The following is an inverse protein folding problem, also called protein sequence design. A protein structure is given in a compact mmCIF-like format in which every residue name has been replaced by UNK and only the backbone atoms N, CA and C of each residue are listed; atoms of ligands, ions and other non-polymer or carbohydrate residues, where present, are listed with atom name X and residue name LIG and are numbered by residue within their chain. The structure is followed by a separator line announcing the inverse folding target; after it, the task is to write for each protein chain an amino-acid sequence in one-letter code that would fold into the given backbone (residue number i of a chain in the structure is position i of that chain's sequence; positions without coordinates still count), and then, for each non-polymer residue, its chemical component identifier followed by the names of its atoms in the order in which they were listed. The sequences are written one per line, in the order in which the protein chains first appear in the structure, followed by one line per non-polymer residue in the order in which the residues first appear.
data_IF_200618499828
#
_entry.id   IF_200618499828
#
_cell.length_a   1.000
_cell.length_b   1.000
_cell.length_c   1.000
_cell.angle_alpha   90.00
_cell.angle_beta   90.00
_cell.angle_gamma   90.00
#
_symmetry.space_group_name_H-M   'P 1'
#
loop_
_entity.id
_entity.type
_entity.pdbx_description
1 polymer ?
#
# COMPACT_ATOMS: atom_id res chain seq x y z
N UNK A 1 -18.38 3.86 -20.44
CA UNK A 1 -17.03 3.80 -21.03
C UNK A 1 -17.16 3.69 -19.10
N UNK A 2 -16.21 2.52 -19.17
CA UNK A 2 -15.73 2.29 -17.52
C UNK A 2 -15.06 3.26 -16.85
N UNK A 3 -15.47 4.58 -16.43
CA UNK A 3 -14.19 5.19 -15.71
C UNK A 3 -13.77 4.74 -14.48
N UNK A 4 -12.49 4.27 -14.56
CA UNK A 4 -11.44 4.12 -13.51
C UNK A 4 -11.38 4.88 -12.55
N UNK A 5 -11.76 4.34 -10.94
CA UNK A 5 -11.62 5.26 -10.02
C UNK A 5 -10.17 6.03 -9.85
N UNK A 6 -10.38 7.90 -9.46
CA UNK A 6 -8.55 8.13 -9.02
C UNK A 6 -7.65 7.55 -8.87
N UNK A 7 -8.37 6.62 -7.47
CA UNK A 7 -7.43 6.50 -6.44
C UNK A 7 -6.36 5.04 -7.39
N UNK A 8 -7.22 4.36 -8.60
CA UNK A 8 -6.63 3.29 -9.39
C UNK A 8 -5.15 4.32 -10.32
N UNK A 9 -5.96 5.26 -10.79
CA UNK A 9 -4.60 5.80 -11.11
C UNK A 9 -3.34 6.24 -10.67
N UNK A 10 -3.89 6.72 -8.91
CA UNK A 10 -2.90 6.88 -8.10
C UNK A 10 -1.96 5.57 -7.98
N UNK A 11 -2.72 4.69 -7.87
CA UNK A 11 -1.95 3.57 -7.26
C UNK A 11 -0.87 3.10 -8.58
N UNK A 12 -1.78 3.12 -9.76
CA UNK A 12 -0.49 2.90 -11.15
C UNK A 12 0.94 3.33 -10.92
N UNK A 13 0.20 4.87 -10.69
CA UNK A 13 1.61 6.33 -10.40
C UNK A 13 2.29 5.19 -9.03
N UNK A 14 1.87 4.86 -8.03
CA UNK A 14 3.10 3.96 -6.79
C UNK A 14 3.46 3.05 -7.58
N UNK A 15 3.38 2.53 -8.54
CA UNK A 15 3.83 1.33 -9.29
C UNK A 15 4.85 1.76 -9.96
N UNK A 16 4.60 2.58 -10.84
CA UNK A 16 5.79 2.93 -11.63
C UNK A 16 6.97 4.42 -11.28
N UNK A 17 6.29 4.73 -9.91
CA UNK A 17 7.23 5.40 -9.13
C UNK A 17 8.19 4.17 -8.59
N UNK A 18 7.79 3.38 -7.95
CA UNK A 18 8.64 2.36 -7.47
C UNK A 18 9.35 1.68 -8.26
N UNK A 19 8.60 1.25 -9.10
CA UNK A 19 9.83 0.57 -10.04
C UNK A 19 10.84 1.26 -11.31
N UNK A 20 10.43 2.66 -11.13
CA UNK A 20 11.43 3.39 -11.68
C UNK A 20 12.08 4.03 -10.69
N UNK A 21 12.34 3.59 -9.83
CA UNK A 21 13.42 3.97 -8.31
C UNK A 21 14.42 2.84 -8.51
N UNK A 22 13.49 1.58 -8.71
CA UNK A 22 14.62 0.46 -9.09
C UNK A 22 15.59 0.26 -9.96
N UNK A 23 14.57 0.50 -11.17
CA UNK A 23 15.65 0.74 -12.22
C UNK A 23 16.53 2.39 -12.09
N UNK A 24 16.41 3.33 -11.83
CA UNK A 24 17.08 4.30 -11.68
C UNK A 24 18.26 3.77 -10.81
N UNK A 25 17.83 3.36 -9.64
CA UNK A 25 19.15 3.85 -8.23
C UNK A 25 19.94 2.38 -7.37
N UNK A 26 19.13 1.45 -7.97
CA UNK A 26 19.92 0.16 -8.38
C UNK A 26 21.04 0.17 -8.94
N UNK A 27 21.60 0.57 -9.79
CA UNK A 27 22.45 0.52 -10.49
C UNK A 27 24.17 1.04 -9.71
N UNK A 28 23.05 2.35 -8.70
CA UNK A 28 24.45 3.30 -8.07
C UNK A 28 24.16 2.74 -6.56
N UNK A 29 24.10 1.31 -6.37
CA UNK A 29 24.26 0.82 -4.98
C UNK A 29 25.55 0.17 -5.34
N UNK A 30 26.25 0.47 -3.87
CA UNK A 30 27.42 -0.50 -3.69
C UNK A 30 27.22 -2.03 -3.79
N UNK A 31 28.40 -2.99 -4.50
CA UNK A 31 27.93 -4.72 -3.82
C UNK A 31 27.21 -5.36 -2.55
N UNK A 32 27.62 -4.46 -1.34
CA UNK A 32 26.97 -4.74 -0.03
C UNK A 32 26.08 -3.63 0.36
N UNK A 33 24.68 -3.91 0.84
CA UNK A 33 23.78 -2.98 0.85
C UNK A 33 23.61 -3.07 2.57
N UNK A 34 23.33 -1.99 2.86
CA UNK A 34 22.67 -1.91 4.29
C UNK A 34 21.21 -1.82 4.03
N UNK A 35 20.24 -2.77 4.90
CA UNK A 35 19.33 -3.33 4.26
C UNK A 35 18.47 -3.77 5.49
N UNK A 36 18.92 -3.63 6.40
CA UNK A 36 18.11 -3.43 7.66
C UNK A 36 18.66 -2.51 8.37
N UNK A 37 18.28 -1.69 9.28
CA UNK A 37 18.23 -0.72 10.24
C UNK A 37 17.35 -0.89 11.47
N UNK A 38 17.86 -0.61 12.82
CA UNK A 38 17.67 -0.47 14.33
C UNK A 38 16.97 0.95 14.14
N UNK A 39 16.19 0.88 15.54
CA UNK A 39 15.43 1.72 16.25
C UNK A 39 16.36 2.99 16.01
N UNK A 40 17.87 3.53 16.00
CA UNK A 40 18.40 4.33 16.04
C UNK A 40 18.75 4.66 14.40
N UNK A 41 17.85 4.43 13.79
CA UNK A 41 17.98 4.47 12.63
C UNK A 41 19.70 4.19 11.44
N UNK A 42 20.55 3.57 12.27
CA UNK A 42 21.65 3.46 12.24
C UNK A 42 21.56 1.35 11.95
N UNK A 43 22.24 0.88 10.67
CA UNK A 43 22.20 0.01 9.47
C UNK A 43 23.07 -1.15 10.65
N UNK A 44 22.30 -2.27 10.64
CA UNK A 44 22.87 -3.12 11.56
C UNK A 44 22.28 -4.76 10.54
N UNK A 45 22.19 -4.80 9.78
CA UNK A 45 22.14 -5.77 8.44
C UNK A 45 22.48 -5.34 7.49
N UNK A 46 22.89 -6.53 6.74
CA UNK A 46 23.82 -5.74 5.59
C UNK A 46 23.30 -7.27 4.36
N UNK A 47 23.28 -6.89 3.05
CA UNK A 47 22.89 -8.01 2.50
C UNK A 47 24.03 -7.87 1.03
N UNK A 48 24.27 -8.88 0.03
CA UNK A 48 24.46 -8.53 -1.15
C UNK A 48 23.18 -7.38 -2.37
N UNK A 49 23.61 -6.40 -3.02
CA UNK A 49 22.70 -5.96 -4.03
C UNK A 49 22.05 -6.20 -4.59
N UNK A 50 22.33 -7.81 -5.36
CA UNK A 50 21.97 -8.67 -6.23
C UNK A 50 20.37 -9.22 -5.43
N UNK A 51 20.89 -9.50 -3.97
CA UNK A 51 20.03 -9.85 -3.43
C UNK A 51 18.47 -8.66 -2.95
N UNK A 52 19.14 -7.50 -2.65
CA UNK A 52 18.31 -6.15 -2.19
C UNK A 52 17.63 -6.18 -3.27
N UNK A 53 18.17 -5.76 -4.39
CA UNK A 53 17.58 -5.46 -5.74
C UNK A 53 16.04 -6.73 -6.08
N UNK A 54 16.41 -8.09 -6.24
CA UNK A 54 15.53 -8.79 -6.32
C UNK A 54 14.60 -9.14 -4.96
N UNK A 55 14.79 -8.72 -3.69
CA UNK A 55 13.72 -8.68 -2.91
C UNK A 55 12.73 -7.28 -3.00
N UNK A 56 13.34 -6.05 -3.41
CA UNK A 56 12.66 -4.81 -3.85
C UNK A 56 11.46 -5.39 -5.46
N UNK A 57 12.40 -5.80 -6.43
CA UNK A 57 10.98 -6.12 -7.08
C UNK A 57 10.19 -7.21 -6.79
N UNK A 58 10.68 -7.99 -5.60
CA UNK A 58 9.40 -8.63 -5.38
C UNK A 58 8.32 -8.35 -4.37
N UNK A 59 8.97 -7.66 -3.93
CA UNK A 59 7.93 -6.74 -2.36
C UNK A 59 7.09 -6.29 -3.53
N UNK A 60 7.55 -4.86 -3.99
CA UNK A 60 6.66 -4.39 -5.42
C UNK A 60 5.86 -4.92 -6.31
N UNK A 61 5.83 -5.75 -7.10
CA UNK A 61 5.22 -6.87 -7.64
C UNK A 61 4.34 -7.74 -6.75
N UNK A 62 4.39 -8.69 -5.29
CA UNK A 62 3.56 -8.69 -4.58
C UNK A 62 2.55 -7.68 -4.14
N UNK A 63 2.72 -6.35 -3.56
CA UNK A 63 1.77 -5.72 -3.56
C UNK A 63 1.29 -5.06 -4.09
N UNK A 64 1.72 -4.57 -5.33
CA UNK A 64 1.14 -3.78 -6.50
C UNK A 64 -0.09 -4.97 -7.14
N UNK A 65 0.27 -6.62 -7.26
CA UNK A 65 -0.49 -7.31 -7.65
C UNK A 65 -1.99 -7.75 -6.44
N UNK A 66 -1.76 -7.48 -5.29
CA UNK A 66 -2.52 -7.63 -3.60
C UNK A 66 -3.33 -6.67 -4.19
N UNK A 67 -2.94 -5.40 -4.41
CA UNK A 67 -4.11 -4.51 -4.13
C UNK A 67 -4.88 -3.82 -5.48
N UNK A 68 -4.00 -4.63 -6.82
CA UNK A 68 -4.93 -4.72 -7.94
C UNK A 68 -5.90 -5.72 -8.37
N UNK A 69 -5.72 -6.15 -7.34
CA UNK A 69 -6.64 -7.86 -7.78
C UNK A 69 -7.26 -7.80 -7.17
N UNK A 70 -7.27 -7.72 -5.55
CA UNK A 70 -7.77 -7.43 -4.50
C UNK A 70 -9.87 -7.09 -4.66
N UNK A 71 -10.07 -6.01 -5.37
CA UNK A 71 -11.31 -5.78 -5.47
C UNK A 71 -11.87 -6.57 -6.81
N UNK A 72 -11.14 -7.15 -7.66
CA UNK A 72 -11.31 -8.48 -8.36
C UNK A 72 -12.27 -9.56 -7.57
N UNK A 73 -11.52 -10.08 -7.03
CA UNK A 73 -11.40 -11.51 -5.85
C UNK A 73 -12.30 -11.35 -4.97
N UNK A 74 -13.08 -9.73 -4.80
CA UNK A 74 -14.03 -9.22 -4.13
C UNK A 74 -15.21 -9.62 -4.40
N UNK A 75 -15.44 -9.43 -5.90
CA UNK A 75 -16.58 -9.91 -6.48
C UNK A 75 -16.73 -11.32 -6.73
N UNK A 76 -16.07 -12.09 -6.99
CA UNK A 76 -16.11 -13.54 -6.88
C UNK A 76 -16.39 -14.06 -5.70
N UNK A 77 -16.18 -13.65 -4.48
CA UNK A 77 -16.21 -14.66 -3.14
C UNK A 77 -18.04 -14.45 -3.00
N UNK A 78 -18.29 -15.64 -2.31
CA UNK A 78 -19.62 -15.48 -1.21
C UNK A 78 -19.43 -14.50 -0.45
N UNK A 79 -21.17 -13.90 -0.07
CA UNK A 79 -21.15 -12.84 0.97
C UNK A 79 -20.72 -13.24 2.46
N UNK A 80 -21.06 -14.84 2.50
CA UNK A 80 -20.50 -15.52 3.93
C UNK A 80 -19.24 -14.85 4.26
N UNK A 81 -18.54 -14.58 3.09
CA UNK A 81 -16.64 -14.72 3.46
C UNK A 81 -16.37 -13.34 3.09
N UNK A 82 -17.18 -12.33 3.13
CA UNK A 82 -17.19 -11.05 3.59
C UNK A 82 -17.88 -10.26 4.89
N UNK A 83 -15.95 -10.15 5.55
CA UNK A 83 -16.76 -9.80 6.94
C UNK A 83 -16.82 -8.36 7.19
N UNK A 84 -18.21 -7.70 7.13
CA UNK A 84 -18.74 -6.71 7.30
C UNK A 84 -20.01 -6.03 8.65
N UNK A 85 -20.43 -5.38 8.83
CA UNK A 85 -21.42 -5.01 9.90
C UNK A 85 -22.29 -4.88 9.21
N UNK A 86 -23.30 -5.23 9.48
CA UNK A 86 -24.62 -5.47 8.99
C UNK A 86 -24.50 -5.88 7.23
N UNK A 87 -24.03 -7.01 7.30
CA UNK A 87 -23.65 -7.10 6.04
C UNK A 87 -24.51 -7.52 5.07
N UNK A 88 -25.91 -8.16 5.52
CA UNK A 88 -27.19 -8.67 5.10
C UNK A 88 -27.71 -7.44 4.59
N UNK A 89 -27.68 -6.29 5.43
CA UNK A 89 -27.96 -5.07 4.51
C UNK A 89 -26.76 -4.50 3.18
N UNK A 90 -25.90 -4.56 3.47
CA UNK A 90 -24.85 -3.91 2.93
C UNK A 90 -24.73 -4.94 1.12
N UNK A 91 -25.16 -6.55 1.41
CA UNK A 91 -24.65 -6.96 0.49
C UNK A 91 -25.94 -7.69 0.04
N UNK A 92 -27.04 -7.20 0.24
CA UNK A 92 -28.18 -7.16 -0.46
C UNK A 92 -28.20 -6.89 -1.92
N UNK A 93 -28.48 -7.65 -3.00
CA UNK A 93 -28.87 -7.39 -4.39
C UNK A 93 -29.07 -6.22 -4.96
N UNK A 94 -29.85 -5.29 -4.70
CA UNK A 94 -29.97 -3.68 -4.73
C UNK A 94 -28.48 -2.88 -4.42
N UNK A 95 -28.18 -3.48 -3.39
CA UNK A 95 -27.00 -2.48 -3.08
C UNK A 95 -25.38 -3.00 -3.41
N UNK A 96 -25.26 -4.43 -3.74
CA UNK A 96 -23.86 -5.12 -3.59
C UNK A 96 -22.94 -4.50 -4.16
N UNK A 97 -23.29 -4.48 -5.63
CA UNK A 97 -22.28 -3.92 -6.91
C UNK A 97 -21.66 -2.37 -6.56
N UNK A 98 -22.74 -1.29 -5.42
CA UNK A 98 -22.30 -0.10 -5.15
C UNK A 98 -22.07 -0.17 -3.94
N UNK A 99 -22.12 -1.12 -2.64
CA UNK A 99 -21.04 -1.86 -1.95
C UNK A 99 -19.17 -1.84 -2.51
N UNK A 100 -19.63 -2.88 -3.39
CA UNK A 100 -17.88 -3.09 -3.65
C UNK A 100 -17.33 -2.38 -4.25
N UNK A 101 -18.07 -1.62 -5.36
CA UNK A 101 -17.49 -0.30 -5.63
C UNK A 101 -16.45 0.37 -4.80
N UNK A 102 -17.29 0.74 -3.72
CA UNK A 102 -16.97 1.35 -2.76
C UNK A 102 -15.21 0.76 -2.08
N UNK A 103 -15.30 -0.17 -1.93
CA UNK A 103 -14.59 -1.20 -1.00
C UNK A 103 -13.32 -1.56 -2.13
N UNK A 104 -13.75 -1.27 -3.45
CA UNK A 104 -12.68 -1.01 -4.71
C UNK A 104 -12.05 -0.04 -4.65
N UNK A 105 -12.65 1.30 -4.72
CA UNK A 105 -11.52 2.48 -4.80
C UNK A 105 -11.04 2.98 -2.97
N UNK A 106 -11.40 2.10 -1.91
CA UNK A 106 -10.75 2.18 -0.93
C UNK A 106 -9.61 1.47 -1.03
N UNK A 107 -10.03 -0.02 -0.87
CA UNK A 107 -8.47 -0.37 -1.53
C UNK A 107 -7.99 -0.18 -2.35
N UNK A 108 -7.64 0.19 -3.63
CA UNK A 108 -6.79 1.26 -4.17
C UNK A 108 -6.02 2.26 -3.67
N UNK A 109 -7.32 3.57 -2.86
CA UNK A 109 -6.55 4.31 -2.20
C UNK A 109 -5.51 3.66 -0.67
N UNK A 110 -6.08 2.73 -0.42
CA UNK A 110 -4.96 2.29 0.40
C UNK A 110 -3.66 1.47 0.00
N UNK A 111 -3.62 0.62 -0.84
CA UNK A 111 -2.55 0.46 -2.00
C UNK A 111 -1.80 1.27 -1.98
N UNK A 112 -2.30 2.58 -2.66
CA UNK A 112 -1.27 3.70 -3.06
C UNK A 112 -0.93 4.69 -2.20
N UNK A 113 -1.52 4.39 -0.95
CA UNK A 113 -0.56 4.90 -0.05
C UNK A 113 0.69 3.44 0.90
N UNK A 114 0.10 2.44 0.64
CA UNK A 114 1.00 1.57 0.87
C UNK A 114 2.10 1.83 0.12
N UNK A 115 2.36 1.87 -1.06
CA UNK A 115 3.44 2.34 -2.13
C UNK A 115 3.88 2.99 -2.14
N UNK A 116 3.27 4.39 -1.50
CA UNK A 116 4.17 5.22 -0.97
C UNK A 116 5.01 5.53 0.07
N UNK A 117 4.23 5.06 0.92
CA UNK A 117 5.30 4.32 2.76
C UNK A 117 6.76 3.99 2.03
N UNK A 118 6.53 2.44 1.15
CA UNK A 118 7.43 1.77 0.85
C UNK A 118 8.17 2.43 -0.13
N UNK A 119 7.53 3.48 -1.28
CA UNK A 119 8.64 4.40 -2.01
C UNK A 119 10.03 5.07 -1.08
N UNK A 120 8.61 6.00 0.15
CA UNK A 120 9.75 7.06 0.69
C UNK A 120 10.56 5.67 1.62
N UNK A 121 10.45 4.84 2.41
CA UNK A 121 11.33 4.35 2.97
C UNK A 121 12.79 3.86 1.97
N UNK A 122 12.24 3.01 0.64
CA UNK A 122 13.37 2.86 0.09
C UNK A 122 14.02 4.00 -0.11
N UNK A 123 13.59 5.17 -0.96
CA UNK A 123 14.37 6.23 -0.98
C UNK A 123 15.60 6.27 0.19
N UNK A 124 14.81 6.50 1.36
CA UNK A 124 16.14 7.08 2.63
C UNK A 124 17.00 5.73 2.99
N UNK A 125 16.70 4.65 2.21
CA UNK A 125 17.63 2.90 2.05
C UNK A 125 18.77 3.63 0.78
N UNK A 126 18.35 3.89 -0.12
CA UNK A 126 18.92 4.26 -0.97
C UNK A 126 20.05 5.76 -1.17
N UNK A 127 19.15 6.09 -0.41
CA UNK A 127 20.06 7.43 -0.07
C UNK A 127 21.78 7.02 0.94
N UNK A 128 20.93 6.26 2.17
CA UNK A 128 21.75 5.75 2.83
C UNK A 128 23.37 4.95 2.42
N UNK A 129 22.80 4.28 1.38
CA UNK A 129 23.93 3.41 0.71
C UNK A 129 24.53 3.92 -0.51
N UNK A 130 24.08 4.98 -1.00
CA UNK A 130 24.64 5.73 -2.43
C UNK A 130 25.62 6.80 -1.62
N UNK A 131 25.33 7.36 -0.51
CA UNK A 131 26.02 8.44 -0.14
C UNK A 131 27.18 7.74 1.26
N UNK A 132 27.26 6.64 1.18
CA UNK A 132 27.65 5.80 2.71
C UNK A 132 27.45 5.99 3.95
N UNK A 133 26.50 6.75 4.62
CA UNK A 133 26.26 6.74 5.69
C UNK A 133 25.83 5.43 6.74
N UNK A 134 25.43 4.69 5.92
CA UNK A 134 24.56 3.34 6.55
C UNK A 134 23.39 3.88 7.77
N UNK A 135 23.26 5.07 7.28
CA UNK A 135 22.34 6.01 8.70
C UNK A 135 20.97 6.37 7.48
N UNK A 136 19.82 6.02 8.25
CA UNK A 136 18.59 6.45 7.68
C UNK A 136 18.38 8.32 8.23
N UNK A 137 17.84 8.95 7.06
CA UNK A 137 17.60 10.17 7.68
C UNK A 137 16.39 10.48 9.05
N UNK A 138 16.59 11.48 9.75
CA UNK A 138 16.24 11.11 10.85
C UNK A 138 14.22 11.28 10.76
N UNK A 139 13.81 11.81 9.88
CA UNK A 139 12.70 12.05 8.97
C UNK A 139 11.81 10.68 8.75
N UNK A 140 12.39 9.65 9.05
CA UNK A 140 12.30 8.44 8.45
C UNK A 140 11.05 7.95 9.35
N UNK A 141 10.76 8.31 10.25
CA UNK A 141 9.89 7.98 10.95
C UNK A 141 8.47 8.69 11.06
N UNK A 142 8.37 9.78 10.20
CA UNK A 142 7.53 10.65 10.13
C UNK A 142 6.50 9.62 8.67
N UNK A 143 7.03 9.24 7.75
CA UNK A 143 6.95 8.22 7.15
C UNK A 143 5.88 6.84 7.59
N UNK A 144 6.45 6.41 8.47
CA UNK A 144 5.58 5.32 9.33
C UNK A 144 4.60 5.78 10.13
N UNK A 145 4.26 7.36 10.89
CA UNK A 145 3.76 8.37 11.67
C UNK A 145 2.33 8.62 10.47
N UNK A 146 2.69 9.33 9.77
CA UNK A 146 1.65 9.58 8.47
C UNK A 146 0.77 8.21 8.26
N UNK A 147 1.59 7.26 7.59
CA UNK A 147 1.06 6.10 7.24
C UNK A 147 -0.08 5.71 7.98
N UNK A 148 0.54 5.10 9.70
CA UNK A 148 -0.65 5.04 10.44
C UNK A 148 -1.72 5.81 10.64
N UNK A 149 -1.07 7.37 11.03
CA UNK A 149 -2.58 8.07 11.00
C UNK A 149 -3.54 8.00 9.67
N UNK A 150 -2.95 8.14 8.43
CA UNK A 150 -3.59 7.75 7.24
C UNK A 150 -4.70 6.19 7.88
N UNK A 151 -4.02 5.37 7.67
CA UNK A 151 -4.81 4.16 8.35
C UNK A 151 -5.82 4.29 9.23
N UNK A 152 -5.51 4.90 10.93
CA UNK A 152 -6.22 4.86 11.55
C UNK A 152 -7.80 5.75 11.10
N UNK A 153 -7.34 6.99 10.39
CA UNK A 153 -8.02 7.33 9.33
C UNK A 153 -9.50 7.08 8.44
N UNK A 154 -8.49 6.36 7.74
CA UNK A 154 -9.40 4.91 6.77
C UNK A 154 -10.06 3.95 7.22
N UNK A 155 -9.74 3.11 8.36
CA UNK A 155 -10.52 2.43 9.00
C UNK A 155 -11.32 3.08 9.81
N UNK A 156 -11.25 4.11 10.72
CA UNK A 156 -12.54 4.82 10.84
C UNK A 156 -13.62 5.26 9.68
N UNK A 157 -13.31 6.03 8.99
CA UNK A 157 -14.20 6.22 7.63
C UNK A 157 -15.00 5.05 7.23
N UNK A 158 -14.23 3.56 7.22
CA UNK A 158 -14.67 2.43 6.68
C UNK A 158 -16.29 1.86 8.09
N UNK A 159 -15.57 1.95 8.83
CA UNK A 159 -16.30 1.44 10.43
C UNK A 159 -17.48 2.54 10.37
N UNK A 160 -17.26 3.75 10.36
CA UNK A 160 -18.32 4.79 10.05
C UNK A 160 -19.19 4.34 9.20
N UNK A 161 -18.76 4.57 7.98
CA UNK A 161 -19.88 4.16 6.70
C UNK A 161 -20.69 2.97 6.72
N UNK A 162 -20.40 1.61 7.69
CA UNK A 162 -20.45 0.22 7.34
C UNK A 162 -21.46 -0.06 8.95
N UNK A 163 -21.19 0.41 9.98
CA UNK A 163 -21.95 0.83 11.40
C UNK A 163 -23.14 1.61 11.42
N UNK A 164 -24.07 1.99 9.99
CA UNK A 164 -24.68 3.06 9.67
C UNK A 164 -25.81 1.97 8.57
N UNK A 165 -26.76 1.26 8.89
CA UNK A 165 -27.80 1.04 7.81
C UNK A 165 -28.32 2.28 8.14
N UNK A 166 -28.82 2.82 6.10
CA UNK A 166 -29.73 3.62 5.92
C UNK A 166 -31.35 3.20 6.54
N UNK A 167 -31.91 3.85 7.67
CA UNK A 167 -33.32 3.31 8.28
C UNK A 167 -34.20 3.37 6.51
N UNK A 168 -34.91 1.99 6.62
CA UNK A 168 -35.45 1.58 5.46
C UNK A 168 -36.60 2.78 5.02
N UNK A 169 -36.97 3.74 3.58
CA UNK A 169 -38.07 4.54 3.72
C UNK A 169 -39.18 3.67 4.33
N UNK A 170 -40.23 4.48 5.22
CA UNK A 170 -41.27 4.63 5.85
C UNK A 170 -42.37 4.69 4.98
#
# INVERSE_FOLDING_TARGET
MKRFPMAFGVLLVGVAVSAGQILILSPLLPATVASHFGTNNRADGFMPREAFVAGQWVMTAVISALFLLLPALIRVIPDDMINLPDKEYWLAPERRETTLRYFADRIYAFGAATLALLAGVTQQVYTANIGGSHTLGSATGIYIVAFLLYTGVWVYGLLRRFSRPALPPV
#
